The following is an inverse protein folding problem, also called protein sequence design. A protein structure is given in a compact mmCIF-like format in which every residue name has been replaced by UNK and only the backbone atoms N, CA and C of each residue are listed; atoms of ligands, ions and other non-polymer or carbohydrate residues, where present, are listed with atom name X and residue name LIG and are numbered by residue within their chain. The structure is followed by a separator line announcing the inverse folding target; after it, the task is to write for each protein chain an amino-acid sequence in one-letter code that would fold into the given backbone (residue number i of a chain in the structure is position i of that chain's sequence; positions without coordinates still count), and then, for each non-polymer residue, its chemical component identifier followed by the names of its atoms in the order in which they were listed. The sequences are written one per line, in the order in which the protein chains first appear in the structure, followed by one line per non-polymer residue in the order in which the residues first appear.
data_IF_428182182351
#
_entry.id   IF_428182182351
#
_cell.length_a   1.000
_cell.length_b   1.000
_cell.length_c   1.000
_cell.angle_alpha   90.00
_cell.angle_beta   90.00
_cell.angle_gamma   90.00
#
_symmetry.space_group_name_H-M   'P 1'
#
loop_
_entity.id
_entity.type
_entity.pdbx_description
1 polymer ?
#
# COMPACT_ATOMS: atom_id res chain seq x y z
N UNK A 1 75.36 -67.11 -5.75
CA UNK A 1 74.84 -65.22 -6.39
C UNK A 1 75.51 -64.59 -5.31
N UNK A 2 76.59 -63.86 -5.24
CA UNK A 2 76.99 -62.27 -4.25
C UNK A 2 75.88 -61.26 -4.33
N UNK A 3 75.23 -61.02 -3.70
CA UNK A 3 74.39 -59.77 -3.74
C UNK A 3 75.54 -58.50 -3.96
N UNK A 4 75.26 -57.64 -4.50
CA UNK A 4 76.06 -56.33 -5.15
C UNK A 4 75.46 -55.72 -3.89
N UNK A 5 76.64 -54.31 -3.44
CA UNK A 5 76.44 -53.34 -2.96
C UNK A 5 74.92 -52.19 -2.98
N UNK A 6 74.67 -52.61 -4.22
CA UNK A 6 73.55 -51.77 -4.87
C UNK A 6 72.47 -52.16 -4.11
N UNK A 7 72.51 -53.62 -4.21
CA UNK A 7 71.04 -54.52 -4.33
C UNK A 7 71.08 -54.67 -2.51
N UNK A 8 72.16 -54.50 -1.92
CA UNK A 8 72.40 -54.14 -0.22
C UNK A 8 71.59 -52.96 -0.25
N UNK A 9 71.84 -51.93 -0.58
CA UNK A 9 71.55 -50.23 -0.80
C UNK A 9 69.88 -50.03 -1.18
N UNK A 10 69.54 -50.84 -1.54
CA UNK A 10 68.27 -51.07 -2.32
C UNK A 10 67.18 -51.76 -1.02
N UNK A 11 67.98 -52.86 -0.85
CA UNK A 11 67.13 -53.46 0.34
C UNK A 11 66.76 -52.67 1.95
N UNK A 12 67.66 -51.99 1.65
CA UNK A 12 68.18 -51.37 2.97
C UNK A 12 66.86 -50.34 3.36
N UNK A 13 66.62 -49.93 1.85
CA UNK A 13 65.60 -48.67 1.62
C UNK A 13 64.25 -49.28 1.72
N UNK A 14 64.53 -50.47 1.27
CA UNK A 14 62.64 -51.13 1.24
C UNK A 14 61.74 -50.69 2.24
N UNK A 15 61.97 -51.27 3.54
CA UNK A 15 61.19 -51.24 5.13
C UNK A 15 60.55 -49.54 5.26
N UNK A 16 62.04 -48.72 5.18
CA UNK A 16 61.38 -47.26 5.16
C UNK A 16 60.31 -46.66 4.20
N UNK A 17 59.98 -47.62 3.16
CA UNK A 17 59.20 -46.74 1.95
C UNK A 17 58.25 -47.57 1.79
N UNK A 18 57.98 -48.58 2.48
CA UNK A 18 56.42 -49.55 2.75
C UNK A 18 55.97 -48.48 4.43
N UNK A 19 57.21 -48.26 5.05
CA UNK A 19 56.40 -47.44 6.04
C UNK A 19 55.77 -45.97 5.50
N UNK A 20 56.26 -45.48 4.85
CA UNK A 20 55.76 -44.08 3.91
C UNK A 20 54.57 -44.83 3.73
N UNK A 21 54.68 -45.82 2.76
CA UNK A 21 53.19 -46.27 1.76
C UNK A 21 51.96 -46.45 3.07
N UNK A 22 52.37 -46.90 3.31
CA UNK A 22 51.26 -47.19 5.16
C UNK A 22 51.07 -45.71 5.74
N UNK A 23 52.05 -45.12 5.77
CA UNK A 23 51.85 -43.42 6.46
C UNK A 23 50.43 -42.89 5.19
N UNK A 24 50.63 -42.84 4.17
CA UNK A 24 49.87 -42.53 2.98
C UNK A 24 48.84 -42.79 3.15
N UNK A 25 48.70 -44.03 3.08
CA UNK A 25 47.70 -44.49 2.96
C UNK A 25 46.47 -44.41 3.98
N UNK A 26 47.21 -44.43 5.40
CA UNK A 26 46.14 -44.00 6.61
C UNK A 26 46.18 -42.53 6.33
N UNK A 27 47.00 -41.64 5.79
CA UNK A 27 46.36 -40.39 5.37
C UNK A 27 45.17 -39.63 4.62
N UNK A 28 45.81 -40.81 3.49
CA UNK A 28 44.25 -40.45 2.54
C UNK A 28 42.96 -41.06 2.85
N UNK A 29 43.48 -42.13 3.90
CA UNK A 29 41.59 -42.65 4.52
C UNK A 29 41.22 -41.57 5.55
N UNK A 30 41.95 -41.06 6.13
CA UNK A 30 41.67 -39.66 7.07
C UNK A 30 41.17 -38.40 5.88
N UNK A 31 41.74 -37.92 4.85
CA UNK A 31 41.20 -37.24 3.76
C UNK A 31 39.80 -37.52 3.28
N UNK A 32 39.57 -38.91 3.19
CA UNK A 32 38.47 -39.32 2.37
C UNK A 32 37.12 -38.90 3.45
N UNK A 33 37.55 -39.68 4.67
CA UNK A 33 36.62 -39.63 6.14
C UNK A 33 35.94 -37.76 6.00
N UNK A 34 37.19 -37.24 6.08
CA UNK A 34 36.86 -35.60 6.28
C UNK A 34 36.01 -35.40 5.23
N UNK A 35 36.75 -34.86 3.65
CA UNK A 35 35.56 -34.82 3.12
C UNK A 35 34.40 -35.28 3.00
N UNK A 36 33.67 -36.96 3.54
CA UNK A 36 32.33 -36.93 3.36
C UNK A 36 32.16 -36.34 4.72
N UNK A 37 32.50 -35.98 5.89
CA UNK A 37 31.93 -35.40 6.66
C UNK A 37 31.49 -34.03 6.30
N UNK A 38 32.55 -33.49 5.65
CA UNK A 38 31.96 -31.80 4.87
C UNK A 38 31.15 -31.55 3.98
N UNK A 39 30.90 -32.73 3.47
CA UNK A 39 29.82 -32.74 2.01
C UNK A 39 28.46 -33.14 3.06
N UNK A 40 28.47 -33.81 4.01
CA UNK A 40 26.91 -34.45 4.68
C UNK A 40 27.30 -33.16 5.66
N UNK A 41 27.88 -32.40 6.14
CA UNK A 41 27.63 -31.04 7.08
C UNK A 41 27.22 -29.99 5.95
N UNK A 42 27.72 -29.61 5.25
CA UNK A 42 27.16 -28.99 4.18
C UNK A 42 25.81 -29.45 2.97
N UNK A 43 25.19 -30.29 3.18
CA UNK A 43 23.91 -30.41 2.60
C UNK A 43 22.88 -30.29 3.89
N UNK A 44 23.34 -30.84 4.85
CA UNK A 44 22.67 -30.71 6.64
C UNK A 44 22.52 -28.72 6.43
N UNK A 45 23.12 -28.36 6.14
CA UNK A 45 23.14 -26.86 6.18
C UNK A 45 22.47 -26.08 5.39
N UNK A 46 22.30 -26.58 4.12
CA UNK A 46 21.66 -26.28 2.62
C UNK A 46 20.24 -27.09 3.26
N UNK A 47 20.09 -27.89 3.70
CA UNK A 47 18.43 -28.13 4.39
C UNK A 47 18.12 -27.41 5.27
N UNK A 48 18.65 -27.13 6.50
CA UNK A 48 18.71 -25.76 7.54
C UNK A 48 18.33 -24.45 6.91
N UNK A 49 18.69 -24.04 6.11
CA UNK A 49 18.92 -22.79 5.15
C UNK A 49 17.62 -22.52 4.23
N UNK A 50 17.20 -23.58 3.57
CA UNK A 50 15.33 -23.82 2.67
C UNK A 50 15.04 -23.79 3.97
N UNK A 51 14.83 -24.47 4.75
CA UNK A 51 13.19 -24.54 5.55
C UNK A 51 13.76 -23.23 6.45
N UNK A 52 14.53 -22.59 6.94
CA UNK A 52 14.68 -21.34 7.65
C UNK A 52 13.69 -20.07 6.73
N UNK A 53 14.31 -20.46 5.65
CA UNK A 53 14.19 -19.76 4.11
C UNK A 53 12.43 -19.26 3.99
N UNK A 54 11.60 -20.73 3.91
CA UNK A 54 10.54 -21.27 3.84
C UNK A 54 9.55 -20.36 4.95
N UNK A 55 10.28 -20.66 5.90
CA UNK A 55 9.44 -20.12 7.60
C UNK A 55 9.25 -18.58 7.35
N UNK A 56 10.25 -18.07 6.76
CA UNK A 56 10.43 -16.78 6.53
C UNK A 56 9.60 -16.08 5.41
N UNK A 57 9.59 -16.79 4.73
CA UNK A 57 8.77 -16.39 3.40
C UNK A 57 7.08 -16.76 3.78
N UNK A 58 7.12 -17.76 5.16
CA UNK A 58 5.28 -17.78 5.22
C UNK A 58 5.20 -16.90 6.03
N UNK A 59 5.90 -16.57 7.31
CA UNK A 59 5.79 -15.60 8.22
C UNK A 59 5.41 -14.05 7.39
N UNK A 60 6.27 -12.99 6.45
CA UNK A 60 5.89 -12.21 6.13
C UNK A 60 5.14 -12.63 4.99
N UNK A 61 4.23 -13.11 4.48
CA UNK A 61 3.15 -13.49 3.69
C UNK A 61 2.20 -13.30 4.58
N UNK A 62 1.85 -14.25 5.50
CA UNK A 62 1.28 -14.14 6.86
C UNK A 62 0.84 -12.33 7.02
N UNK A 63 2.03 -11.60 7.64
CA UNK A 63 2.42 -10.19 8.15
C UNK A 63 1.73 -9.14 6.97
N UNK A 64 2.22 -9.28 5.99
CA UNK A 64 1.67 -8.48 4.62
C UNK A 64 0.14 -8.26 4.55
N UNK A 65 -1.07 -10.01 4.37
CA UNK A 65 -1.72 -10.10 4.36
C UNK A 65 -2.71 -9.66 5.19
N UNK A 66 -1.72 -9.42 6.89
CA UNK A 66 -2.92 -9.22 7.84
C UNK A 66 -2.62 -7.21 7.95
N UNK A 67 -1.66 -6.76 7.62
CA UNK A 67 -1.43 -5.23 7.13
C UNK A 67 -2.21 -4.69 6.04
N UNK A 68 -2.56 -5.44 4.66
CA UNK A 68 -3.23 -4.91 3.99
C UNK A 68 -4.50 -5.00 4.20
N UNK A 69 -5.23 -6.11 4.71
CA UNK A 69 -6.32 -6.27 5.18
C UNK A 69 -6.84 -4.80 6.09
N UNK A 70 -6.15 -4.91 7.04
CA UNK A 70 -6.14 -3.87 7.97
C UNK A 70 -6.06 -2.26 7.65
N UNK A 71 -5.17 -2.43 6.58
CA UNK A 71 -5.29 -0.92 6.01
C UNK A 71 -6.75 -1.14 4.83
N UNK A 72 -7.16 -1.72 4.31
CA UNK A 72 -8.17 -1.51 3.27
C UNK A 72 -9.31 -1.45 4.44
N UNK A 73 -9.23 -1.97 5.56
CA UNK A 73 -10.65 -1.91 6.58
C UNK A 73 -10.65 -0.51 6.78
N UNK A 74 -9.61 -0.04 7.24
CA UNK A 74 -8.89 1.80 7.88
C UNK A 74 -9.80 3.07 6.54
N UNK A 75 -9.60 2.52 5.64
CA UNK A 75 -9.49 3.25 4.72
C UNK A 75 -11.01 3.36 3.99
N UNK A 76 -11.84 1.93 3.97
CA UNK A 76 -13.13 1.68 4.09
C UNK A 76 -13.92 2.64 4.95
N UNK A 77 -13.48 2.48 6.21
CA UNK A 77 -14.26 3.40 6.99
C UNK A 77 -13.61 4.83 7.25
N UNK A 78 -12.28 5.34 7.40
CA UNK A 78 -12.47 6.68 6.93
C UNK A 78 -13.15 7.62 5.59
N UNK A 79 -13.76 6.60 4.75
CA UNK A 79 -14.13 6.81 3.51
C UNK A 79 -15.65 7.11 3.63
N UNK A 80 -16.20 6.35 4.56
CA UNK A 80 -17.54 6.21 4.95
C UNK A 80 -18.03 7.55 5.95
N UNK A 81 -16.69 7.64 6.94
CA UNK A 81 -16.99 8.92 7.49
C UNK A 81 -16.90 10.38 7.38
N UNK A 82 -15.72 10.62 6.33
CA UNK A 82 -15.61 10.85 5.66
C UNK A 82 -17.09 11.88 4.34
N UNK A 83 -17.98 10.52 3.96
CA UNK A 83 -19.09 10.50 3.62
C UNK A 83 -19.88 11.50 4.06
N UNK A 84 -20.17 10.82 4.87
CA UNK A 84 -21.95 10.83 5.93
C UNK A 84 -21.10 12.67 6.17
N UNK A 85 -19.74 12.94 6.71
CA UNK A 85 -19.82 14.19 6.93
C UNK A 85 -20.01 15.20 6.02
N UNK A 86 -19.58 15.09 4.80
CA UNK A 86 -19.81 15.98 3.56
C UNK A 86 -21.41 16.13 2.88
N UNK A 87 -22.32 14.89 3.23
CA UNK A 87 -23.41 14.36 3.15
C UNK A 87 -24.39 15.45 3.96
N UNK A 88 -24.00 15.60 5.47
CA UNK A 88 -24.57 16.19 6.64
C UNK A 88 -24.08 17.79 5.99
N UNK A 89 -23.39 18.02 5.77
CA UNK A 89 -22.35 19.42 5.56
C UNK A 89 -23.22 20.10 4.43
N UNK A 90 -23.52 19.13 3.20
CA UNK A 90 -24.47 19.82 2.16
C UNK A 90 -25.80 19.84 2.47
N UNK A 91 -26.32 18.88 3.22
CA UNK A 91 -27.78 18.98 3.63
C UNK A 91 -27.72 20.53 4.82
N UNK A 92 -26.93 20.29 5.28
CA UNK A 92 -27.18 22.10 5.86
C UNK A 92 -26.91 23.16 4.97
N UNK A 93 -26.40 23.18 4.17
CA UNK A 93 -26.39 24.22 3.17
C UNK A 93 -27.86 24.31 2.25
N UNK A 94 -28.29 22.84 1.50
CA UNK A 94 -29.79 23.05 1.23
C UNK A 94 -30.54 23.88 2.01
N UNK A 95 -30.81 22.80 3.56
CA UNK A 95 -31.55 23.83 4.44
C UNK A 95 -31.43 25.30 4.84
N UNK A 96 -30.01 25.21 4.44
CA UNK A 96 -29.68 27.31 4.90
C UNK A 96 -30.63 28.18 3.43
N UNK A 97 -30.44 27.15 2.26
CA UNK A 97 -30.64 27.81 1.33
C UNK A 97 -32.75 27.83 1.28
N UNK A 98 -33.38 26.44 1.60
CA UNK A 98 -34.47 26.79 2.07
C UNK A 98 -35.06 27.79 2.98
N UNK A 99 -34.33 27.78 3.98
CA UNK A 99 -35.25 28.49 5.15
C UNK A 99 -34.61 30.32 4.42
N UNK A 100 -33.42 30.81 3.57
CA UNK A 100 -33.71 32.08 2.73
C UNK A 100 -34.86 32.03 1.51
N UNK A 101 -35.01 30.95 0.95
CA UNK A 101 -36.26 30.68 0.32
C UNK A 101 -37.43 31.07 0.71
N UNK A 102 -37.34 30.65 2.10
CA UNK A 102 -38.74 30.79 2.71
C UNK A 102 -39.25 32.37 3.55
N UNK A 103 -38.06 32.34 4.26
CA UNK A 103 -37.93 34.02 4.69
C UNK A 103 -38.36 35.19 3.13
N UNK A 104 -37.79 34.62 2.01
CA UNK A 104 -38.30 36.09 1.22
C UNK A 104 -39.65 35.70 0.97
N UNK A 105 -40.48 34.59 0.75
CA UNK A 105 -41.64 34.32 0.60
C UNK A 105 -42.97 35.03 1.77
N UNK A 106 -42.00 35.09 2.90
CA UNK A 106 -42.81 35.59 4.53
C UNK A 106 -42.40 37.03 4.62
N UNK A 107 -41.65 38.02 3.90
CA UNK A 107 -41.62 38.96 4.13
C UNK A 107 -40.44 39.39 2.46
N UNK A 108 -41.57 40.02 1.56
CA UNK A 108 -40.99 40.33 0.27
C UNK A 108 -40.53 41.63 0.16
N UNK A 109 -41.18 42.49 0.92
CA UNK A 109 -40.93 43.71 0.85
C UNK A 109 -38.75 43.94 1.62
N UNK A 110 -38.75 43.75 2.82
CA UNK A 110 -37.59 43.37 3.24
C UNK A 110 -36.35 43.19 2.54
N UNK A 111 -36.15 42.59 1.10
CA UNK A 111 -35.53 42.02 0.65
C UNK A 111 -35.08 42.42 -1.15
N UNK A 112 -34.08 42.22 -1.71
CA UNK A 112 -33.34 43.37 -2.64
C UNK A 112 -34.45 42.16 -3.68
N UNK A 113 -34.96 42.64 -4.76
CA UNK A 113 -36.23 42.51 -6.04
C UNK A 113 -34.95 41.22 -6.79
N UNK A 114 -33.86 41.48 -6.74
CA UNK A 114 -32.98 40.65 -7.86
C UNK A 114 -32.50 39.57 -6.82
N UNK A 115 -32.38 39.50 -5.45
CA UNK A 115 -31.95 38.65 -4.35
C UNK A 115 -33.49 37.42 -4.76
N UNK A 116 -34.65 38.09 -4.83
CA UNK A 116 -35.69 37.04 -5.55
C UNK A 116 -35.67 36.71 -6.03
N UNK A 117 -35.36 37.12 -7.06
CA UNK A 117 -35.22 36.57 -8.63
C UNK A 117 -33.78 35.36 -8.64
N UNK A 118 -33.60 35.68 -8.09
CA UNK A 118 -31.61 34.71 -8.20
C UNK A 118 -32.19 33.52 -7.67
N UNK A 119 -32.65 33.37 -6.36
CA UNK A 119 -33.18 31.85 -5.73
C UNK A 119 -34.18 31.67 -6.02
N UNK A 120 -35.33 32.54 -7.01
CA UNK A 120 -36.20 31.62 -7.96
C UNK A 120 -35.30 30.88 -8.97
N UNK A 121 -34.09 31.78 -9.67
CA UNK A 121 -34.30 30.64 -11.01
C UNK A 121 -32.68 29.75 -10.57
N UNK A 122 -32.21 30.05 -9.59
CA UNK A 122 -31.71 28.50 -8.58
C UNK A 122 -32.26 27.61 -8.25
N UNK A 123 -33.86 27.83 -7.87
CA UNK A 123 -34.31 26.77 -7.85
C UNK A 123 -35.06 25.86 -8.61
N UNK A 124 -35.20 26.63 -9.88
CA UNK A 124 -35.94 26.59 -11.14
C UNK A 124 -35.08 25.45 -11.87
N UNK A 125 -33.67 25.46 -11.76
CA UNK A 125 -32.70 25.14 -12.45
C UNK A 125 -32.49 23.86 -11.80
N UNK A 126 -32.33 23.90 -10.53
CA UNK A 126 -32.14 22.53 -9.89
C UNK A 126 -33.28 21.89 -9.91
N UNK A 127 -34.04 21.74 -10.10
CA UNK A 127 -35.33 21.18 -10.20
C UNK A 127 -35.47 20.08 -11.47
N UNK A 128 -34.81 20.89 -12.51
CA UNK A 128 -34.39 20.38 -14.28
C UNK A 128 -33.41 19.64 -14.32
N UNK A 129 -32.63 19.37 -12.83
CA UNK A 129 -31.59 18.85 -12.83
C UNK A 129 -30.00 19.14 -13.42
N UNK A 130 -30.10 20.46 -13.17
CA UNK A 130 -28.87 21.42 -13.97
C UNK A 130 -27.54 21.27 -12.40
N UNK A 131 -26.49 20.66 -12.87
CA UNK A 131 -25.18 20.77 -12.00
C UNK A 131 -24.78 21.91 -11.15
N UNK A 132 -25.06 22.77 -12.67
CA UNK A 132 -24.43 24.16 -12.00
C UNK A 132 -25.30 24.58 -11.16
N UNK A 133 -26.52 24.77 -10.81
CA UNK A 133 -27.52 25.61 -10.34
C UNK A 133 -26.99 25.10 -8.96
N UNK A 134 -26.42 23.75 -8.05
CA UNK A 134 -26.25 23.28 -6.92
C UNK A 134 -25.00 24.25 -6.74
N UNK A 135 -24.19 24.44 -7.47
CA UNK A 135 -23.24 25.24 -7.01
C UNK A 135 -23.58 27.00 -6.92
N UNK A 136 -24.13 27.08 -7.71
CA UNK A 136 -25.13 28.58 -7.25
C UNK A 136 -25.37 28.74 -5.32
N UNK A 137 -26.43 27.67 -5.50
CA UNK A 137 -26.96 27.61 -4.44
C UNK A 137 -26.07 27.33 -2.89
N UNK A 138 -24.86 26.82 -3.38
CA UNK A 138 -23.61 26.88 -2.00
C UNK A 138 -22.98 27.85 -2.07
N UNK A 139 -22.79 29.12 -3.15
CA UNK A 139 -22.37 30.23 -3.22
C UNK A 139 -23.56 31.23 -2.39
N UNK A 140 -25.06 31.01 -2.84
CA UNK A 140 -25.83 31.96 -2.02
C UNK A 140 -26.02 31.92 -0.66
N UNK A 141 -25.65 30.28 -0.60
CA UNK A 141 -25.80 30.55 1.31
C UNK A 141 -24.69 30.46 2.15
N UNK A 142 -23.26 30.45 1.08
CA UNK A 142 -22.20 31.27 2.21
C UNK A 142 -21.69 32.50 1.71
N UNK A 143 -22.44 33.41 1.02
CA UNK A 143 -22.28 34.72 0.29
C UNK A 143 -20.71 34.89 -0.12
N UNK A 144 -20.98 34.39 -1.56
CA UNK A 144 -20.22 34.66 -2.63
C UNK A 144 -19.87 35.84 -3.53
N UNK A 145 -18.75 36.09 -3.31
CA UNK A 145 -18.97 37.41 -4.67
C UNK A 145 -19.13 36.88 -6.08
N UNK A 146 -19.47 36.22 -6.23
CA UNK A 146 -19.92 35.48 -7.99
C UNK A 146 -21.11 35.36 -8.17
N UNK A 147 -21.34 35.95 -9.76
CA UNK A 147 -22.33 36.58 -9.80
C UNK A 147 -23.83 34.95 -10.17
N UNK A 148 -24.77 35.30 -10.11
CA UNK A 148 -26.11 34.62 -9.85
C UNK A 148 -26.54 34.94 -11.03
N UNK A 149 -27.70 33.74 -11.57
CA UNK A 149 -28.55 33.79 -12.70
C UNK A 149 -30.05 34.01 -12.49
N UNK A 150 -30.62 34.54 -13.28
CA UNK A 150 -32.27 34.94 -13.13
C UNK A 150 -32.85 33.61 -13.87
N UNK A 151 -34.22 33.57 -13.34
CA UNK A 151 -35.06 32.21 -14.02
C UNK A 151 -34.93 32.03 -15.42
N UNK A 152 -34.67 33.20 -15.84
CA UNK A 152 -34.44 33.26 -18.04
C UNK A 152 -33.27 32.64 -18.00
N UNK A 153 -32.17 32.56 -17.22
CA UNK A 153 -30.86 31.77 -17.35
C UNK A 153 -29.78 33.43 -17.02
N UNK A 154 -29.91 34.68 -17.32
CA UNK A 154 -29.52 35.45 -17.63
C UNK A 154 -28.87 35.59 -16.32
N UNK A 155 -27.51 36.19 -16.72
CA UNK A 155 -26.43 36.94 -15.21
C UNK A 155 -27.08 37.95 -14.35
N UNK A 156 -27.52 38.19 -13.09
CA UNK A 156 -27.67 39.06 -12.38
C UNK A 156 -26.53 40.02 -11.71
N UNK A 157 -26.23 41.06 -11.71
CA UNK A 157 -25.35 41.92 -11.03
C UNK A 157 -25.27 41.92 -9.58
N UNK A 158 -25.81 40.94 -8.72
CA UNK A 158 -26.20 40.65 -7.52
C UNK A 158 -25.10 39.52 -7.36
N UNK A 159 -24.31 40.03 -6.27
CA UNK A 159 -23.27 38.92 -5.65
C UNK A 159 -24.48 38.08 -4.88
N UNK A 160 -23.59 36.73 -4.57
CA UNK A 160 -24.10 35.80 -3.95
C UNK A 160 -24.13 35.92 -2.32
#
# INVERSE_FOLDING_TARGET
KLINADQKAQISKKPALLAQLTQNEEQIAQFKKLDSEYRAKAQQDKAVHEKEKAELKTYYTEQIEKEVAAAVEAAKNSSKGDVDTAVFEHLKEVSGFLRLAAARREDPAGQSEEAGRAIEGVLGNMYVGDDDAAGSMIALVRGSNERTFDVDGTFLDVTC
#
